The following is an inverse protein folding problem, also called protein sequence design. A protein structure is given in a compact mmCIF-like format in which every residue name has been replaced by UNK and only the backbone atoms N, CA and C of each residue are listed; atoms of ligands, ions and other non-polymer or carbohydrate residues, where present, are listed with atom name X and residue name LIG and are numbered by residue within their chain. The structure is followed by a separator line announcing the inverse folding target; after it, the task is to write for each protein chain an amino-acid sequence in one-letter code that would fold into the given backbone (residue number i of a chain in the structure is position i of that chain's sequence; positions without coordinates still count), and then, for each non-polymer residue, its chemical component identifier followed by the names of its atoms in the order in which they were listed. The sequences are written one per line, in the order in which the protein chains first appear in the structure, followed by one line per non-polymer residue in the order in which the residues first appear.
data_IF_820654414936
#
_entry.id   IF_820654414936
#
_cell.length_a   1.000
_cell.length_b   1.000
_cell.length_c   1.000
_cell.angle_alpha   90.00
_cell.angle_beta   90.00
_cell.angle_gamma   90.00
#
_symmetry.space_group_name_H-M   'P 1'
#
loop_
_entity.id
_entity.type
_entity.pdbx_description
1 polymer ?
#
# COMPACT_ATOMS: atom_id res chain seq x y z
N UNK A 1 6.04 15.90 -0.38
CA UNK A 1 5.56 16.54 1.24
C UNK A 1 6.02 15.48 1.98
N UNK A 2 4.60 14.42 2.21
CA UNK A 2 4.65 12.63 3.35
C UNK A 2 6.19 12.39 3.01
N UNK A 3 6.36 12.02 2.29
CA UNK A 3 7.42 11.24 1.94
C UNK A 3 9.16 11.25 3.53
N UNK A 4 9.44 11.98 3.21
CA UNK A 4 10.24 12.74 4.26
C UNK A 4 9.79 12.46 5.84
N UNK A 5 8.37 13.02 5.97
CA UNK A 5 8.18 12.17 7.41
C UNK A 5 7.98 10.57 7.79
N UNK A 6 7.79 10.00 6.49
CA UNK A 6 7.26 9.06 6.39
C UNK A 6 8.72 7.70 6.54
N UNK A 7 10.00 9.03 6.01
CA UNK A 7 10.85 8.19 6.18
C UNK A 7 11.62 8.27 7.05
N UNK A 8 11.18 9.56 8.15
CA UNK A 8 12.16 9.90 9.26
C UNK A 8 11.01 8.42 10.68
N UNK A 9 9.75 8.44 10.38
CA UNK A 9 9.44 7.43 10.90
C UNK A 9 10.06 6.22 10.58
N UNK A 10 10.38 5.50 9.72
CA UNK A 10 11.22 4.57 9.25
C UNK A 10 12.55 4.24 10.27
N UNK A 11 13.29 5.57 10.33
CA UNK A 11 14.53 5.68 10.81
C UNK A 11 14.05 5.35 12.24
N UNK A 12 12.91 6.23 12.94
CA UNK A 12 13.11 5.95 14.44
C UNK A 12 12.60 4.37 15.00
N UNK A 13 12.11 3.62 14.02
CA UNK A 13 11.89 2.13 14.16
C UNK A 13 13.15 1.39 13.94
N UNK A 14 14.04 1.92 12.83
CA UNK A 14 15.33 1.18 12.93
C UNK A 14 16.36 1.31 13.89
N UNK A 15 16.19 2.36 14.59
CA UNK A 15 17.01 2.74 15.99
C UNK A 15 16.16 2.63 17.20
N UNK A 16 15.04 1.04 17.12
CA UNK A 16 14.54 0.42 18.25
C UNK A 16 13.85 1.81 19.39
N UNK A 17 13.73 3.00 18.49
CA UNK A 17 13.10 3.97 19.21
C UNK A 17 11.17 3.31 20.20
N UNK A 18 11.13 3.51 21.51
CA UNK A 18 9.72 2.73 21.82
C UNK A 18 9.20 4.41 21.96
N UNK A 19 7.83 4.06 22.21
CA UNK A 19 6.79 4.86 21.73
C UNK A 19 6.78 5.73 22.91
N UNK A 20 6.97 5.85 23.95
CA UNK A 20 7.05 6.71 25.07
C UNK A 20 8.52 7.24 25.23
N UNK A 21 9.52 7.00 24.40
CA UNK A 21 10.99 7.30 24.89
C UNK A 21 10.87 8.91 24.27
N UNK A 22 11.61 9.82 24.97
CA UNK A 22 12.19 10.75 24.25
C UNK A 22 13.02 10.52 23.04
N UNK A 23 12.51 11.70 22.25
CA UNK A 23 13.77 11.79 21.18
C UNK A 23 15.25 12.75 21.65
N UNK A 24 15.73 12.32 20.76
CA UNK A 24 17.20 13.57 21.13
C UNK A 24 17.03 14.57 20.72
N UNK A 25 18.18 15.45 20.84
CA UNK A 25 17.57 17.09 20.04
C UNK A 25 17.91 16.84 18.40
N UNK A 26 18.58 16.25 18.15
CA UNK A 26 19.12 15.85 16.59
C UNK A 26 17.37 14.94 15.46
N UNK A 27 17.08 14.51 16.67
CA UNK A 27 15.90 13.85 15.67
C UNK A 27 14.54 14.96 16.39
N UNK A 28 14.41 15.70 17.28
CA UNK A 28 13.34 16.71 17.05
C UNK A 28 13.88 17.87 16.19
N UNK A 29 15.11 18.35 16.50
CA UNK A 29 15.22 19.15 15.19
C UNK A 29 15.28 18.74 13.70
N UNK A 30 15.53 17.73 13.13
CA UNK A 30 14.93 17.23 11.99
C UNK A 30 13.68 16.91 12.05
N UNK A 31 12.49 16.37 12.52
CA UNK A 31 11.36 16.82 12.84
C UNK A 31 10.59 18.16 12.25
N UNK A 32 11.61 18.89 13.37
CA UNK A 32 11.02 20.60 13.24
C UNK A 32 11.32 21.22 11.81
N UNK A 33 12.19 20.65 10.97
CA UNK A 33 12.54 20.80 9.81
C UNK A 33 11.74 20.73 8.84
N UNK A 34 11.37 19.61 9.04
CA UNK A 34 9.97 19.14 8.45
C UNK A 34 8.67 19.39 8.43
N UNK A 35 8.15 19.57 9.33
CA UNK A 35 6.93 20.21 10.00
C UNK A 35 6.98 21.92 9.53
N UNK A 36 7.87 22.34 10.28
CA UNK A 36 7.91 23.90 9.45
C UNK A 36 7.57 24.31 8.67
N UNK A 37 8.06 23.37 7.46
CA UNK A 37 8.21 23.62 5.81
C UNK A 37 6.26 23.56 5.81
N UNK A 38 5.55 22.90 6.28
CA UNK A 38 4.34 22.29 6.36
C UNK A 38 3.48 23.47 6.15
N UNK A 39 3.70 24.71 7.03
CA UNK A 39 3.06 25.72 8.11
C UNK A 39 2.29 26.68 6.95
N UNK A 40 3.09 27.12 5.95
CA UNK A 40 2.65 27.87 5.40
C UNK A 40 2.51 28.33 3.75
N UNK A 41 2.32 27.26 3.11
CA UNK A 41 1.94 27.24 2.11
C UNK A 41 0.45 26.13 1.95
N UNK A 42 -0.19 27.20 0.80
CA UNK A 42 -1.53 26.59 0.46
C UNK A 42 -1.71 26.19 -0.57
N UNK A 43 -1.98 24.90 -1.19
CA UNK A 43 -2.03 24.58 -2.75
C UNK A 43 -3.41 23.79 -3.02
N UNK A 44 -3.93 24.72 -4.18
CA UNK A 44 -5.39 24.64 -4.79
C UNK A 44 -5.33 24.21 -5.87
N UNK A 45 -5.86 22.51 -5.64
CA UNK A 45 -5.96 21.58 -6.23
C UNK A 45 -7.67 21.55 -7.19
N UNK A 46 -7.87 22.01 -8.12
CA UNK A 46 -9.05 22.15 -9.33
C UNK A 46 -9.86 20.65 -8.85
N UNK A 47 -11.42 20.66 -8.37
CA UNK A 47 -11.53 19.77 -8.05
C UNK A 47 -12.14 19.03 -9.17
N UNK A 48 -12.58 19.72 -10.26
CA UNK A 48 -12.98 19.23 -11.59
C UNK A 48 -11.67 19.17 -12.76
N UNK A 49 -11.70 17.49 -13.35
CA UNK A 49 -10.82 16.88 -13.68
C UNK A 49 -10.90 16.21 -14.96
N UNK A 50 -12.07 16.68 -15.44
CA UNK A 50 -12.43 16.52 -16.87
C UNK A 50 -13.35 17.77 -17.03
N UNK A 51 -13.11 18.50 -18.60
CA UNK A 51 -13.63 19.21 -18.93
C UNK A 51 -15.35 18.77 -19.43
N UNK A 52 -15.13 17.81 -19.45
CA UNK A 52 -16.80 16.66 -20.29
C UNK A 52 -16.16 15.24 -20.28
N UNK A 53 -17.47 14.40 -20.62
CA UNK A 53 -17.33 12.90 -20.74
C UNK A 53 -17.24 13.07 -22.32
N UNK A 54 -17.85 13.80 -23.01
CA UNK A 54 -17.78 13.94 -24.36
C UNK A 54 -16.44 14.12 -25.11
N UNK A 55 -15.36 12.59 -25.34
CA UNK A 55 -14.28 12.69 -25.45
C UNK A 55 -13.27 11.72 -25.54
N UNK A 56 -12.71 11.21 -25.88
CA UNK A 56 -11.30 10.44 -25.48
C UNK A 56 -11.02 10.23 -24.50
N UNK A 57 -11.22 9.32 -23.21
CA UNK A 57 -10.17 9.89 -22.31
C UNK A 57 -8.94 8.51 -22.23
N UNK A 58 -8.51 8.87 -21.69
CA UNK A 58 -6.92 8.17 -21.20
C UNK A 58 -6.23 8.33 -19.63
N UNK A 59 -6.00 7.23 -19.32
CA UNK A 59 -5.47 6.80 -17.93
C UNK A 59 -3.82 6.95 -18.48
N UNK A 60 -3.16 7.90 -18.04
CA UNK A 60 -1.75 7.61 -17.85
C UNK A 60 -1.02 7.81 -16.82
N UNK A 61 -0.42 6.45 -16.30
CA UNK A 61 0.05 5.62 -15.41
C UNK A 61 1.36 6.08 -15.19
N UNK A 62 2.18 6.82 -14.38
CA UNK A 62 3.30 6.27 -14.09
C UNK A 62 3.99 5.83 -12.89
N UNK A 63 5.20 5.26 -13.10
CA UNK A 63 5.81 4.14 -12.18
C UNK A 63 7.04 4.78 -11.78
N UNK A 64 8.10 4.97 -10.88
CA UNK A 64 9.36 5.35 -10.66
C UNK A 64 9.66 4.12 -9.01
N UNK A 65 11.14 3.91 -9.04
CA UNK A 65 11.37 3.62 -7.94
C UNK A 65 12.59 3.87 -7.28
N UNK A 66 13.19 4.55 -6.20
CA UNK A 66 14.56 4.76 -5.74
C UNK A 66 14.78 3.66 -4.55
N UNK A 67 16.12 4.04 -3.67
CA UNK A 67 16.46 3.20 -2.64
C UNK A 67 15.34 3.08 -1.48
N UNK A 68 14.57 4.49 -1.28
CA UNK A 68 13.77 5.20 -0.29
C UNK A 68 12.61 4.40 -0.57
N UNK A 69 11.93 5.03 -1.95
CA UNK A 69 10.57 4.64 -2.01
C UNK A 69 10.29 3.79 -3.38
N UNK A 70 9.14 3.64 -3.78
CA UNK A 70 8.54 3.05 -5.16
C UNK A 70 7.22 3.91 -4.70
N UNK A 71 6.91 4.54 -5.84
CA UNK A 71 5.65 5.26 -6.19
C UNK A 71 4.70 5.41 -7.56
N UNK A 72 3.94 5.55 -7.39
CA UNK A 72 2.97 5.80 -9.10
C UNK A 72 2.05 7.07 -8.77
N UNK A 73 1.93 7.46 -10.28
CA UNK A 73 0.83 8.95 -10.38
C UNK A 73 -0.17 8.41 -11.15
N UNK A 74 -1.07 8.48 -11.31
CA UNK A 74 -2.56 8.74 -12.12
C UNK A 74 -2.77 9.89 -12.84
N UNK A 75 -3.39 10.19 -14.29
CA UNK A 75 -3.16 11.12 -14.58
C UNK A 75 -4.80 11.36 -15.59
N UNK A 76 -5.41 11.73 -15.50
CA UNK A 76 -6.96 11.59 -16.27
C UNK A 76 -6.78 12.50 -17.48
N UNK A 77 -6.10 11.77 -18.79
CA UNK A 77 -6.32 13.19 -20.01
C UNK A 77 -7.89 12.80 -20.71
N UNK A 78 -8.02 14.21 -21.17
CA UNK A 78 -9.49 14.18 -22.08
C UNK A 78 -9.28 15.07 -23.41
N UNK A 79 -9.28 14.37 -24.53
CA UNK A 79 -9.14 15.18 -25.46
C UNK A 79 -10.82 15.48 -26.19
N UNK A 80 -10.92 16.27 -26.47
CA UNK A 80 -12.65 16.64 -27.12
C UNK A 80 -12.79 16.55 -28.69
N UNK A 81 -11.28 16.79 -28.90
CA UNK A 81 -10.66 17.07 -30.83
C UNK A 81 -10.61 18.52 -30.64
N UNK A 82 -11.42 19.25 -29.61
CA UNK A 82 -10.65 20.78 -29.62
C UNK A 82 -9.88 21.80 -28.85
N UNK A 83 -9.82 20.84 -27.64
CA UNK A 83 -9.30 20.91 -26.64
C UNK A 83 -8.71 19.33 -25.43
N UNK A 84 -7.30 19.98 -25.03
CA UNK A 84 -6.60 18.73 -24.29
C UNK A 84 -6.74 19.36 -22.89
N UNK A 85 -7.54 18.45 -21.97
CA UNK A 85 -6.94 18.12 -20.85
C UNK A 85 -6.07 17.38 -19.96
N UNK A 86 -5.19 17.30 -19.14
CA UNK A 86 -4.67 16.48 -18.52
C UNK A 86 -4.11 16.89 -16.98
N UNK A 87 -4.86 16.21 -15.77
CA UNK A 87 -4.67 16.27 -14.33
C UNK A 87 -4.37 15.13 -13.36
N UNK A 88 -3.50 15.73 -12.87
CA UNK A 88 -3.26 14.24 -11.67
C UNK A 88 -4.28 13.63 -10.83
N UNK A 89 -4.74 12.75 -10.77
CA UNK A 89 -6.01 12.54 -10.00
C UNK A 89 -5.82 11.44 -8.84
N UNK A 90 -4.67 10.59 -9.12
CA UNK A 90 -4.47 9.75 -8.29
C UNK A 90 -2.76 9.78 -8.31
N UNK A 91 -2.38 9.69 -6.78
CA UNK A 91 -1.01 9.17 -6.41
C UNK A 91 -0.80 8.43 -5.30
N UNK A 92 0.41 7.60 -5.09
CA UNK A 92 0.83 6.71 -4.00
C UNK A 92 1.97 6.05 -4.32
N UNK A 93 2.62 6.11 -3.11
CA UNK A 93 4.57 5.99 -2.97
C UNK A 93 3.76 5.04 -1.09
N UNK A 94 5.46 4.33 -1.71
CA UNK A 94 5.48 3.29 -0.32
C UNK A 94 6.74 3.11 0.17
N UNK A 95 7.04 3.08 0.90
CA UNK A 95 8.60 2.70 1.62
C UNK A 95 8.99 2.15 0.89
N UNK A 96 10.31 1.81 0.80
CA UNK A 96 11.24 0.56 0.55
C UNK A 96 11.25 -0.61 1.92
N UNK A 97 10.76 -1.40 1.55
CA UNK A 97 10.94 -2.59 2.62
C UNK A 97 12.58 -2.45 3.19
N UNK A 98 12.67 -1.83 4.66
CA UNK A 98 13.95 -2.35 5.16
C UNK A 98 14.22 -3.56 6.20
N UNK A 99 14.49 -4.50 5.32
CA UNK A 99 14.68 -5.97 6.03
C UNK A 99 15.42 -6.26 6.65
N UNK A 100 16.40 -6.61 7.89
CA UNK A 100 17.22 -6.62 8.66
C UNK A 100 18.40 -7.49 7.24
N UNK A 101 19.42 -7.05 7.06
CA UNK A 101 20.31 -7.23 6.00
C UNK A 101 20.23 -7.97 4.55
N UNK A 102 18.97 -7.06 3.87
CA UNK A 102 18.54 -7.50 2.58
C UNK A 102 17.78 -6.56 2.21
N UNK A 103 18.47 -5.81 1.18
CA UNK A 103 17.74 -4.47 0.25
C UNK A 103 17.23 -5.38 -0.80
N UNK A 104 16.06 -4.96 -1.39
CA UNK A 104 16.02 -5.50 -2.74
C UNK A 104 16.87 -4.95 -3.90
N UNK A 105 16.86 -5.22 -4.48
CA UNK A 105 17.40 -4.40 -5.86
C UNK A 105 16.50 -3.65 -6.62
N UNK A 106 17.04 -2.27 -7.34
CA UNK A 106 16.94 -1.41 -7.81
C UNK A 106 15.49 -2.09 -9.05
N UNK A 107 16.10 -2.93 -9.71
CA UNK A 107 15.08 -3.27 -10.68
C UNK A 107 13.54 -4.08 -10.34
N UNK A 108 13.68 -4.73 -9.14
CA UNK A 108 12.71 -5.30 -8.32
C UNK A 108 11.92 -4.68 -7.87
N UNK A 109 12.22 -3.31 -7.12
CA UNK A 109 11.76 -1.85 -6.62
C UNK A 109 10.67 -1.24 -7.85
N UNK A 110 11.31 -1.07 -8.69
CA UNK A 110 10.86 -0.88 -10.34
C UNK A 110 9.77 -1.58 -10.00
N UNK A 111 9.83 -2.71 -10.77
CA UNK A 111 8.94 -4.16 -10.58
C UNK A 111 7.78 -3.89 -9.98
N UNK A 112 7.92 -3.38 -8.37
CA UNK A 112 6.70 -3.29 -7.35
C UNK A 112 6.14 -2.21 -7.40
N UNK A 113 6.90 -0.63 -8.09
CA UNK A 113 6.22 0.41 -8.57
C UNK A 113 5.39 0.09 -9.80
N UNK A 114 5.63 -0.62 -10.93
CA UNK A 114 4.97 -1.15 -11.59
C UNK A 114 3.49 -1.61 -10.86
N UNK A 115 3.59 -2.63 -10.00
CA UNK A 115 2.80 -3.56 -9.47
C UNK A 115 1.66 -2.58 -8.43
N UNK A 116 2.29 -1.61 -8.54
CA UNK A 116 1.42 -0.21 -7.38
C UNK A 116 0.41 0.30 -8.58
N UNK A 117 0.98 0.85 -10.11
CA UNK A 117 0.76 1.26 -11.01
C UNK A 117 -0.52 0.64 -11.27
N UNK A 118 -0.59 -0.98 -11.64
CA UNK A 118 -1.56 -1.37 -12.29
C UNK A 118 -2.45 -1.61 -11.21
N UNK A 119 -2.73 -1.63 -9.77
CA UNK A 119 -3.47 -2.00 -8.63
C UNK A 119 -4.00 0.03 -8.57
N UNK A 120 -3.21 0.74 -8.89
CA UNK A 120 -3.67 2.14 -8.85
C UNK A 120 -4.74 2.44 -9.85
N UNK A 121 -4.25 1.82 -10.99
CA UNK A 121 -5.64 2.35 -12.59
C UNK A 121 -6.79 1.23 -11.76
N UNK A 122 -7.04 -0.40 -11.37
CA UNK A 122 -8.04 -0.67 -10.89
C UNK A 122 -8.92 -0.41 -10.12
N UNK A 123 -8.36 0.29 -9.15
CA UNK A 123 -8.90 1.42 -8.20
C UNK A 123 -9.12 2.49 -8.71
N UNK A 124 -8.24 3.44 -9.87
CA UNK A 124 -9.45 4.73 -10.10
C UNK A 124 -10.05 4.02 -11.06
N UNK A 125 -10.21 2.91 -11.89
CA UNK A 125 -11.27 2.42 -12.45
C UNK A 125 -12.40 2.31 -12.27
N UNK A 126 -11.97 1.34 -10.82
CA UNK A 126 -13.47 1.26 -10.18
C UNK A 126 -14.43 2.74 -9.71
N UNK A 127 -13.81 3.66 -9.22
CA UNK A 127 -13.98 5.27 -8.83
C UNK A 127 -14.69 6.15 -9.90
N UNK A 128 -14.20 5.47 -11.21
CA UNK A 128 -14.70 6.16 -12.65
C UNK A 128 -15.94 5.53 -13.20
N UNK A 129 -17.03 5.19 -12.28
CA UNK A 129 -17.61 4.03 -12.82
C UNK A 129 -18.17 4.93 -14.23
N UNK A 130 -18.96 3.38 -14.98
CA UNK A 130 -19.14 4.10 -16.10
C UNK A 130 -18.66 5.02 -17.15
N UNK A 131 -17.53 5.21 -17.06
CA UNK A 131 -16.08 5.82 -18.05
C UNK A 131 -15.29 4.61 -18.10
N UNK A 132 -14.95 4.59 -19.82
CA UNK A 132 -14.48 3.93 -20.44
C UNK A 132 -13.18 4.62 -20.73
N UNK A 133 -11.71 4.62 -20.55
CA UNK A 133 -10.45 4.23 -20.37
C UNK A 133 -9.25 3.70 -21.09
N UNK A 134 -8.80 4.32 -21.63
CA UNK A 134 -7.40 3.63 -22.60
C UNK A 134 -6.23 3.91 -21.37
N UNK A 135 -5.60 2.83 -21.07
CA UNK A 135 -5.02 2.48 -19.94
C UNK A 135 -3.57 2.43 -20.72
N UNK A 136 -2.65 3.03 -20.38
CA UNK A 136 -1.26 3.51 -21.22
C UNK A 136 -0.03 3.44 -19.24
N UNK A 137 1.07 2.99 -19.46
CA UNK A 137 1.94 2.42 -17.80
C UNK A 137 2.73 3.05 -18.81
N UNK A 138 3.60 4.19 -17.52
CA UNK A 138 4.91 4.28 -18.03
C UNK A 138 5.80 3.84 -17.20
N UNK A 139 6.96 3.52 -17.84
CA UNK A 139 8.34 3.22 -16.65
C UNK A 139 9.55 3.80 -16.89
N UNK A 140 10.50 4.43 -16.36
CA UNK A 140 11.76 4.24 -16.65
C UNK A 140 12.49 3.19 -17.04
N UNK A 141 12.33 1.61 -15.98
CA UNK A 141 13.26 0.97 -16.23
C UNK A 141 12.92 -0.31 -17.14
N UNK A 142 14.13 -0.12 -18.03
CA UNK A 142 13.78 -0.77 -19.25
C UNK A 142 14.02 -1.94 -18.76
N UNK A 143 14.87 -2.67 -17.82
CA UNK A 143 14.62 -3.83 -17.11
C UNK A 143 13.62 -4.73 -16.79
N UNK A 144 12.75 -3.81 -15.68
CA UNK A 144 11.26 -3.92 -15.65
C UNK A 144 10.37 -4.27 -16.66
N UNK A 145 10.36 -3.64 -17.51
CA UNK A 145 9.49 -3.86 -19.11
C UNK A 145 10.04 -5.05 -19.77
N UNK A 146 11.75 -5.50 -19.71
CA UNK A 146 11.55 -6.14 -20.35
C UNK A 146 11.35 -7.71 -19.43
N UNK A 147 11.52 -7.60 -18.44
CA UNK A 147 11.07 -8.88 -17.42
C UNK A 147 9.49 -8.97 -18.19
N UNK A 148 8.04 -8.17 -18.21
CA UNK A 148 6.98 -8.16 -18.73
C UNK A 148 7.00 -8.89 -20.04
N UNK A 149 7.74 -7.80 -20.52
CA UNK A 149 7.88 -8.89 -22.00
C UNK A 149 8.40 -10.52 -22.22
N UNK A 150 8.95 -10.36 -21.32
CA UNK A 150 10.05 -12.00 -21.59
C UNK A 150 8.67 -13.67 -21.13
N UNK A 151 9.08 -14.10 -22.07
CA UNK A 151 8.64 -16.09 -21.89
C UNK A 151 9.41 -16.73 -20.70
N UNK A 152 10.79 -16.12 -20.33
CA UNK A 152 11.89 -16.96 -19.31
C UNK A 152 11.31 -17.01 -18.67
N UNK A 153 11.46 -18.08 -17.67
CA UNK A 153 11.50 -18.28 -15.94
C UNK A 153 12.30 -17.29 -14.99
N UNK A 154 11.66 -16.77 -14.42
CA UNK A 154 12.39 -15.27 -13.63
C UNK A 154 12.31 -15.91 -12.31
N UNK A 155 12.77 -15.46 -11.36
CA UNK A 155 12.93 -15.71 -9.54
C UNK A 155 11.91 -15.76 -9.43
N UNK A 156 11.57 -16.44 -8.24
CA UNK A 156 9.90 -15.96 -7.98
C UNK A 156 9.40 -15.23 -7.41
N UNK A 157 10.02 -14.02 -7.07
CA UNK A 157 9.83 -12.63 -6.35
C UNK A 157 9.66 -12.12 -7.71
N UNK A 158 10.05 -11.96 -8.53
CA UNK A 158 9.36 -11.51 -9.98
C UNK A 158 8.42 -12.16 -10.79
N UNK A 159 8.73 -13.36 -10.91
CA UNK A 159 7.23 -13.78 -11.16
C UNK A 159 5.64 -13.98 -10.56
N UNK A 160 6.10 -14.00 -9.04
CA UNK A 160 4.28 -13.46 -8.72
C UNK A 160 4.04 -12.27 -9.16
N UNK A 161 4.84 -11.16 -9.07
CA UNK A 161 4.63 -9.80 -9.69
C UNK A 161 4.23 -9.46 -11.16
N UNK A 162 5.17 -10.38 -11.40
CA UNK A 162 4.60 -10.71 -13.41
C UNK A 162 3.30 -11.00 -13.27
N UNK A 163 2.59 -12.15 -13.23
CA UNK A 163 1.81 -12.70 -12.92
C UNK A 163 0.45 -12.05 -12.61
N UNK A 164 0.53 -10.82 -11.95
CA UNK A 164 -0.25 -9.89 -11.32
C UNK A 164 -0.41 -8.67 -12.73
N UNK A 165 0.91 -8.20 -12.82
CA UNK A 165 0.43 -7.22 -13.87
C UNK A 165 0.28 -8.09 -15.28
N UNK A 166 0.59 -8.92 -15.67
CA UNK A 166 -0.21 -9.64 -16.70
C UNK A 166 -1.29 -9.73 -17.05
N UNK A 167 -2.41 -9.73 -15.83
CA UNK A 167 -3.81 -10.25 -15.62
C UNK A 167 -4.11 -8.80 -16.01
N UNK A 168 -3.11 -7.58 -16.74
CA UNK A 168 -4.35 -6.41 -17.02
C UNK A 168 -4.11 -5.96 -18.63
N UNK A 169 -4.00 -6.95 -19.50
CA UNK A 169 -4.34 -6.90 -20.95
C UNK A 169 -5.16 -6.08 -21.21
N UNK A 170 -5.44 -4.82 -20.73
CA UNK A 170 -6.21 -3.72 -21.09
C UNK A 170 -5.39 -2.85 -20.83
N UNK A 171 -4.00 -3.03 -20.42
CA UNK A 171 -3.07 -2.00 -20.28
C UNK A 171 -1.96 -2.18 -21.56
N UNK A 172 -1.12 -1.29 -21.87
CA UNK A 172 -0.16 -0.68 -22.76
C UNK A 172 1.02 -0.12 -21.92
N UNK A 173 2.37 -0.90 -22.22
CA UNK A 173 3.42 -0.31 -21.52
C UNK A 173 4.13 0.27 -22.18
N UNK A 174 5.00 1.69 -21.52
CA UNK A 174 6.05 2.33 -22.01
C UNK A 174 6.72 2.48 -21.64
N UNK A 175 8.08 2.78 -22.00
CA UNK A 175 9.52 3.08 -21.53
C UNK A 175 9.03 5.25 -21.34
N UNK A 176 9.71 5.48 -20.72
CA UNK A 176 9.79 6.71 -20.74
C UNK A 176 11.25 7.59 -19.95
N UNK A 177 11.58 8.74 -20.46
CA UNK A 177 13.04 8.98 -19.71
C UNK A 177 12.65 9.64 -18.08
N UNK A 178 13.55 9.61 -18.05
CA UNK A 178 13.61 9.84 -16.23
C UNK A 178 13.46 11.33 -16.11
N UNK A 179 13.59 11.90 -16.49
CA UNK A 179 13.27 13.38 -16.54
C UNK A 179 11.54 13.97 -16.79
N UNK A 180 11.16 12.82 -17.58
CA UNK A 180 9.74 13.15 -17.53
C UNK A 180 9.09 12.57 -17.46
N UNK A 181 9.68 11.77 -16.60
CA UNK A 181 8.40 11.12 -15.31
C UNK A 181 8.02 11.47 -14.32
N UNK A 182 6.95 11.84 -13.98
CA UNK A 182 6.24 12.18 -12.70
C UNK A 182 6.36 11.73 -11.55
N UNK A 183 6.49 10.43 -11.30
CA UNK A 183 6.53 9.38 -10.31
C UNK A 183 7.77 9.54 -9.87
N UNK A 184 8.80 9.92 -10.58
CA UNK A 184 10.36 10.42 -9.81
C UNK A 184 10.03 11.68 -8.48
N UNK A 185 9.05 12.73 -8.88
CA UNK A 185 8.80 13.56 -8.36
C UNK A 185 8.08 12.81 -6.59
N UNK A 186 7.60 11.40 -6.31
CA UNK A 186 6.83 10.91 -5.66
C UNK A 186 8.24 10.28 -4.77
N UNK A 187 9.04 9.67 -5.76
CA UNK A 187 10.15 8.64 -4.93
C UNK A 187 11.36 9.71 -4.34
N UNK A 188 11.26 10.69 -4.82
CA UNK A 188 12.71 11.91 -4.05
C UNK A 188 11.82 12.81 -2.98
N UNK A 189 10.28 12.91 -3.36
CA UNK A 189 10.12 13.75 -2.96
C UNK A 189 10.25 15.47 -2.69
N UNK A 190 9.24 16.56 -2.68
CA UNK A 190 9.43 18.09 -2.82
C UNK A 190 9.08 18.94 -1.31
N UNK A 191 9.83 20.02 -1.48
CA UNK A 191 8.85 20.73 -0.45
C UNK A 191 7.79 21.55 -0.94
N UNK A 192 7.08 22.07 0.12
CA UNK A 192 5.86 22.05 0.05
C UNK A 192 5.53 23.27 -1.63
N UNK A 193 6.63 24.14 -0.98
CA UNK A 193 6.87 25.33 -2.55
C UNK A 193 7.48 24.89 -4.04
N UNK A 194 8.53 23.90 -3.77
CA UNK A 194 8.69 23.38 -5.08
C UNK A 194 7.54 22.50 -5.65
N UNK A 195 6.67 21.60 -4.81
CA UNK A 195 5.43 21.00 -5.33
C UNK A 195 4.37 21.81 -5.69
N UNK A 196 4.49 22.85 -5.07
CA UNK A 196 3.25 23.97 -5.60
C UNK A 196 3.12 24.50 -7.19
N UNK A 197 4.62 24.25 -7.41
CA UNK A 197 4.80 24.95 -8.51
C UNK A 197 5.47 23.96 -9.75
N UNK A 198 5.55 22.98 -9.58
CA UNK A 198 6.00 21.53 -10.35
C UNK A 198 4.84 21.05 -11.04
N UNK A 199 5.01 22.00 -12.50
CA UNK A 199 4.45 21.49 -13.38
C UNK A 199 4.36 20.12 -14.29
N UNK A 200 5.10 19.40 -13.94
CA UNK A 200 5.30 18.05 -13.91
C UNK A 200 4.54 17.09 -13.43
N UNK A 201 4.03 17.59 -12.23
CA UNK A 201 4.12 16.86 -10.78
C UNK A 201 1.97 16.94 -10.78
N UNK A 202 1.83 18.46 -11.48
CA UNK A 202 0.74 18.41 -11.53
C UNK A 202 -0.11 18.40 -12.98
N UNK A 203 0.46 18.24 -13.99
CA UNK A 203 -0.30 18.24 -15.42
C UNK A 203 0.21 16.99 -16.19
N UNK A 204 1.36 16.33 -15.59
CA UNK A 204 2.52 15.01 -16.34
C UNK A 204 3.64 16.02 -17.30
N UNK A 205 4.20 14.92 -18.30
CA UNK A 205 4.69 15.69 -18.89
C UNK A 205 4.19 16.16 -20.13
N UNK A 206 4.76 17.65 -20.84
CA UNK A 206 4.10 18.40 -21.60
C UNK A 206 3.48 17.71 -23.18
N UNK A 207 4.40 16.46 -23.27
CA UNK A 207 3.67 15.97 -24.70
C UNK A 207 1.93 15.22 -24.32
N UNK A 208 1.98 15.12 -23.10
CA UNK A 208 0.01 14.81 -23.09
C UNK A 208 -0.65 15.46 -23.04
N UNK A 209 -0.26 17.28 -23.22
CA UNK A 209 -0.86 18.12 -23.79
C UNK A 209 -1.01 18.24 -25.18
N UNK A 210 -0.08 17.85 -26.11
CA UNK A 210 0.11 18.00 -27.76
C UNK A 210 -0.31 16.79 -28.24
N UNK A 211 -0.37 15.68 -27.05
CA UNK A 211 -1.49 13.94 -28.17
C UNK A 211 0.10 14.00 -29.21
N UNK A 212 1.20 14.19 -28.88
CA UNK A 212 2.37 13.80 -29.72
C UNK A 212 3.09 12.85 -29.01
N UNK A 213 3.11 11.73 -28.94
CA UNK A 213 3.69 10.91 -27.48
C UNK A 213 5.31 10.55 -28.35
N UNK A 214 6.02 10.30 -27.25
CA UNK A 214 7.66 9.56 -27.66
C UNK A 214 7.59 8.68 -29.13
N UNK A 215 7.79 8.60 -29.37
CA UNK A 215 8.78 7.76 -30.22
C UNK A 215 9.11 6.34 -29.06
N UNK A 216 8.79 6.33 -28.21
CA UNK A 216 9.36 5.31 -27.56
C UNK A 216 9.25 3.92 -27.50
N UNK A 217 10.00 2.80 -26.94
CA UNK A 217 9.13 1.53 -27.11
C UNK A 217 8.02 1.18 -26.67
N UNK A 218 6.87 0.68 -27.30
CA UNK A 218 5.96 0.01 -26.83
C UNK A 218 6.31 -1.36 -25.87
N UNK A 219 6.29 -1.90 -25.28
CA UNK A 219 6.03 -3.16 -24.95
C UNK A 219 5.08 -3.77 -24.73
N UNK A 220 5.20 -5.39 -25.41
CA UNK A 220 3.94 -5.74 -25.19
C UNK A 220 4.07 -6.84 -24.18
N UNK A 221 3.16 -7.40 -23.58
CA UNK A 221 2.87 -8.11 -22.61
C UNK A 221 3.10 -9.73 -22.86
N UNK A 222 3.90 -10.88 -22.88
CA UNK A 222 4.32 -12.06 -22.91
C UNK A 222 2.64 -12.81 -22.35
N UNK A 223 1.74 -13.58 -22.74
CA UNK A 223 1.01 -14.29 -22.33
C UNK A 223 1.44 -14.71 -20.75
N UNK A 224 0.49 -15.33 -20.02
CA UNK A 224 0.80 -15.84 -18.84
C UNK A 224 1.28 -17.27 -19.09
N UNK A 225 1.82 -17.68 -18.12
CA UNK A 225 2.79 -18.89 -18.58
C UNK A 225 1.59 -19.93 -17.62
N UNK A 226 1.09 -20.96 -18.51
CA UNK A 226 0.22 -22.06 -17.55
C UNK A 226 0.97 -22.69 -16.81
N UNK A 227 2.41 -22.39 -16.16
CA UNK A 227 2.59 -23.01 -14.89
C UNK A 227 1.76 -22.58 -13.71
N UNK A 228 1.12 -23.85 -12.95
CA UNK A 228 0.68 -23.30 -11.32
C UNK A 228 1.76 -22.80 -10.78
N UNK A 229 1.82 -21.13 -10.31
CA UNK A 229 2.22 -20.82 -9.54
C UNK A 229 2.44 -21.29 -8.10
N UNK A 230 3.11 -22.04 -7.04
CA UNK A 230 3.15 -21.79 -5.82
C UNK A 230 2.50 -21.47 -4.83
N UNK A 231 1.74 -21.71 -3.97
CA UNK A 231 0.55 -21.37 -3.39
C UNK A 231 0.44 -20.25 -2.41
N UNK A 232 -0.02 -19.31 -2.59
CA UNK A 232 0.58 -17.65 -2.13
C UNK A 232 0.51 -17.77 -0.74
N UNK A 233 -0.75 -18.58 -0.33
CA UNK A 233 -0.77 -18.55 1.37
C UNK A 233 0.92 -19.22 2.10
N UNK A 234 0.93 -20.05 1.11
CA UNK A 234 2.58 -20.68 2.01
C UNK A 234 3.65 -19.56 2.72
N UNK A 235 3.94 -18.24 1.59
CA UNK A 235 5.02 -17.71 1.98
C UNK A 235 4.14 -15.76 2.68
N UNK A 236 3.12 -15.98 2.73
CA UNK A 236 2.31 -14.79 4.02
C UNK A 236 3.08 -15.33 4.93
N UNK A 237 2.26 -17.12 5.65
CA UNK A 237 3.11 -17.07 6.17
C UNK A 237 4.60 -17.58 6.85
N UNK A 238 5.31 -17.54 5.94
CA UNK A 238 6.58 -18.08 6.15
C UNK A 238 7.61 -17.00 6.41
N UNK A 239 6.96 -15.34 6.40
CA UNK A 239 7.78 -14.04 6.50
C UNK A 239 7.08 -14.03 7.64
N UNK A 240 5.66 -14.22 8.75
CA UNK A 240 5.27 -14.68 9.95
C UNK A 240 6.09 -15.41 11.10
N UNK A 241 6.46 -16.59 10.11
CA UNK A 241 6.08 -17.91 11.12
C UNK A 241 8.07 -18.23 11.19
N UNK A 242 8.90 -17.24 10.72
CA UNK A 242 10.35 -17.65 11.01
C UNK A 242 11.00 -16.93 12.44
N UNK A 243 9.47 -16.45 12.89
CA UNK A 243 10.03 -16.18 13.90
C UNK A 243 9.18 -16.89 15.15
N UNK A 244 8.42 -17.93 15.16
CA UNK A 244 7.95 -18.08 16.18
C UNK A 244 7.46 -19.83 15.99
N UNK A 245 8.85 -20.17 15.77
CA UNK A 245 8.43 -22.04 15.94
C UNK A 245 8.42 -22.53 17.36
N UNK A 246 7.80 -22.32 18.09
CA UNK A 246 7.97 -23.30 19.50
C UNK A 246 6.48 -23.11 20.22
N UNK A 247 5.40 -24.46 20.32
CA UNK A 247 4.12 -24.35 20.48
C UNK A 247 3.05 -24.77 19.87
N UNK A 248 2.13 -25.79 20.19
CA UNK A 248 0.93 -26.17 19.36
C UNK A 248 0.09 -25.19 20.31
N UNK A 249 -0.48 -24.18 20.23
CA UNK A 249 -1.70 -23.41 20.81
C UNK A 249 -2.49 -22.81 19.93
N UNK A 250 -3.87 -22.38 20.04
CA UNK A 250 -4.31 -21.33 19.31
C UNK A 250 -3.29 -20.10 19.44
N UNK A 251 -3.25 -19.74 18.44
CA UNK A 251 -2.28 -18.39 17.77
C UNK A 251 -3.21 -16.66 18.67
N UNK A 252 -2.70 -16.06 19.12
CA UNK A 252 -4.02 -14.99 19.92
C UNK A 252 -4.15 -13.99 18.67
N UNK A 253 -5.19 -13.62 18.07
CA UNK A 253 -5.67 -12.79 17.24
C UNK A 253 -4.78 -11.60 17.15
N UNK A 254 -4.26 -11.12 17.91
CA UNK A 254 -3.41 -9.54 18.42
C UNK A 254 -2.18 -10.33 18.82
N UNK A 255 -1.06 -9.80 18.53
CA UNK A 255 -0.02 -9.58 19.54
C UNK A 255 0.18 -8.94 20.97
N UNK A 256 0.00 -9.57 21.68
CA UNK A 256 0.28 -9.25 23.07
C UNK A 256 1.36 -8.58 23.61
N UNK A 257 2.71 -9.24 22.95
CA UNK A 257 3.62 -8.23 23.23
C UNK A 257 4.27 -7.07 22.79
N UNK A 258 3.05 -6.22 21.79
CA UNK A 258 2.78 -5.27 21.74
C UNK A 258 2.45 -4.06 22.63
N UNK A 259 2.19 -4.21 23.19
CA UNK A 259 0.84 -3.63 24.21
C UNK A 259 1.71 -3.41 26.10
N UNK A 260 2.03 -2.46 26.04
CA UNK A 260 2.51 -1.73 27.42
C UNK A 260 1.60 -2.77 28.64
N UNK A 261 0.35 -2.95 28.46
CA UNK A 261 -0.72 -3.45 29.47
C UNK A 261 -1.58 -4.55 28.84
N UNK A 262 -2.23 -5.67 29.53
CA UNK A 262 -3.28 -6.49 28.74
C UNK A 262 -4.50 -5.95 28.58
N UNK A 263 -4.70 -4.99 29.74
CA UNK A 263 -6.15 -4.21 29.40
C UNK A 263 -6.05 -3.37 28.10
N UNK A 264 -4.67 -2.91 27.52
CA UNK A 264 -5.05 -2.17 26.47
C UNK A 264 -4.80 -2.80 25.15
N UNK A 265 -4.27 -4.26 24.96
CA UNK A 265 -4.65 -5.33 24.11
C UNK A 265 -6.09 -5.87 24.46
N UNK A 266 -6.73 -6.08 25.55
CA UNK A 266 -8.08 -6.60 25.41
C UNK A 266 -9.27 -5.25 25.10
N UNK A 267 -8.71 -3.89 24.90
CA UNK A 267 -9.43 -2.66 24.17
C UNK A 267 -9.27 -3.02 22.77
N UNK A 268 -8.06 -2.78 22.52
CA UNK A 268 -7.59 -2.94 21.33
C UNK A 268 -8.50 -4.39 20.69
N UNK A 269 -8.35 -5.46 20.90
CA UNK A 269 -9.21 -6.47 20.61
C UNK A 269 -10.63 -6.28 20.42
N UNK A 270 -11.22 -6.04 21.97
CA UNK A 270 -12.63 -5.58 21.37
C UNK A 270 -13.04 -4.55 20.29
N UNK A 271 -12.46 -3.37 20.26
CA UNK A 271 -12.59 -2.34 19.20
C UNK A 271 -12.71 -3.27 17.82
N UNK A 272 -11.45 -4.02 17.75
CA UNK A 272 -11.72 -5.44 16.46
C UNK A 272 -12.80 -6.11 16.08
N UNK A 273 -13.40 -6.52 17.48
CA UNK A 273 -14.10 -7.25 17.22
C UNK A 273 -15.72 -6.61 17.19
N UNK A 274 -15.89 -5.38 18.09
CA UNK A 274 -16.82 -4.17 17.31
C UNK A 274 -16.80 -4.17 15.40
N UNK A 275 -15.47 -3.82 15.13
CA UNK A 275 -15.57 -3.20 13.89
C UNK A 275 -15.66 -4.64 12.96
N UNK A 276 -15.80 -5.84 13.52
CA UNK A 276 -15.82 -7.39 12.97
C UNK A 276 -17.96 -7.57 13.26
N UNK A 277 -18.37 -6.24 13.74
CA UNK A 277 -19.81 -6.94 13.99
C UNK A 277 -19.97 -7.88 15.04
N UNK A 278 -18.87 -8.69 16.12
CA UNK A 278 -18.76 -9.19 17.09
C UNK A 278 -19.66 -8.58 18.57
N UNK A 279 -19.34 -7.48 18.42
CA UNK A 279 -19.88 -6.43 19.56
C UNK A 279 -20.57 -5.32 18.81
N UNK A 280 -21.86 -5.70 19.36
CA UNK A 280 -22.36 -4.68 18.58
C UNK A 280 -23.10 -3.08 19.44
N UNK A 281 -23.04 -3.36 20.64
CA UNK A 281 -23.52 -2.50 21.30
C UNK A 281 -22.08 -1.06 20.77
N UNK A 282 -22.95 0.16 20.72
CA UNK A 282 -22.36 1.27 20.83
C UNK A 282 -21.91 1.93 22.23
N UNK A 283 -20.71 2.92 22.43
CA UNK A 283 -20.25 3.50 23.66
C UNK A 283 -19.32 2.57 24.66
N UNK A 284 -18.91 2.65 25.66
CA UNK A 284 -18.13 2.01 26.66
C UNK A 284 -17.87 0.96 26.65
N UNK A 285 -16.96 0.40 26.57
CA UNK A 285 -17.11 -1.68 26.54
C UNK A 285 -17.19 -1.51 27.95
N UNK A 286 -18.31 -2.53 28.06
CA UNK A 286 -18.59 -3.15 29.17
C UNK A 286 -17.81 -4.73 29.77
N UNK A 287 -17.83 -5.03 30.70
CA UNK A 287 -16.76 -6.76 31.32
C UNK A 287 -17.30 -7.51 30.11
N UNK A 288 -18.33 -7.64 30.31
CA UNK A 288 -18.68 -8.88 29.08
C UNK A 288 -17.86 -8.76 27.64
N UNK A 289 -18.02 -7.70 26.99
CA UNK A 289 -17.08 -7.54 25.62
C UNK A 289 -15.90 -7.58 25.95
N UNK A 290 -14.98 -7.15 27.45
CA UNK A 290 -13.49 -7.67 27.57
C UNK A 290 -13.36 -8.95 27.89
N UNK A 291 -14.43 -9.81 28.43
CA UNK A 291 -13.92 -11.17 28.67
C UNK A 291 -14.26 -11.50 27.31
N UNK A 292 -15.10 -11.16 26.19
CA UNK A 292 -15.15 -11.68 24.97
C UNK A 292 -14.07 -11.10 24.54
N UNK A 293 -13.20 -10.30 24.21
CA UNK A 293 -11.60 -10.21 23.69
C UNK A 293 -10.82 -11.27 24.47
N UNK A 294 -10.86 -10.94 25.47
CA UNK A 294 -9.79 -12.15 26.51
C UNK A 294 -9.97 -13.51 26.02
N UNK A 295 -11.19 -14.26 25.57
CA UNK A 295 -11.52 -15.55 25.08
C UNK A 295 -10.84 -15.58 23.73
N UNK A 296 -11.07 -14.60 22.70
CA UNK A 296 -10.65 -14.55 21.76
C UNK A 296 -9.37 -14.68 21.69
N UNK A 297 -8.31 -13.54 22.68
CA UNK A 297 -7.00 -13.75 22.89
C UNK A 297 -6.62 -15.05 23.73
N UNK A 298 -7.31 -16.34 23.84
CA UNK A 298 -7.05 -17.70 24.12
C UNK A 298 -6.09 -17.22 25.80
N UNK A 299 -6.84 -16.26 26.50
CA UNK A 299 -6.68 -16.07 27.79
C UNK A 299 -7.63 -16.46 29.10
N UNK A 300 -7.00 -17.16 30.01
CA UNK A 300 -7.78 -18.09 31.08
C UNK A 300 -8.70 -16.75 31.97
N UNK A 301 -10.50 -17.28 32.15
CA UNK A 301 -10.72 -16.01 32.63
C UNK A 301 -10.07 -16.18 34.54
N UNK A 302 -9.91 -15.17 34.71
CA UNK A 302 -9.93 -14.82 36.38
C UNK A 302 -10.87 -15.15 36.64
N UNK A 303 -11.58 -16.08 37.29
CA UNK A 303 -12.27 -16.22 38.54
C UNK A 303 -11.82 -15.35 39.31
N UNK A 304 -12.94 -14.39 40.08
CA UNK A 304 -12.65 -14.14 41.13
C UNK A 304 -13.25 -14.95 42.37
N UNK A 305 -12.94 -14.99 43.15
CA UNK A 305 -13.00 -16.03 44.56
C UNK A 305 -14.33 -16.24 45.03
N UNK A 306 -14.99 -15.54 44.83
CA UNK A 306 -16.39 -15.97 44.65
C UNK A 306 -17.16 -16.81 43.53
N UNK A 307 -16.65 -17.10 42.41
CA UNK A 307 -17.23 -17.72 41.72
C UNK A 307 -17.02 -19.60 41.93
N UNK A 308 -15.77 -19.82 42.76
CA UNK A 308 -15.30 -21.09 42.96
C UNK A 308 -16.30 -22.00 43.85
N UNK A 309 -17.41 -21.64 43.61
CA UNK A 309 -18.28 -22.20 44.37
C UNK A 309 -19.72 -22.68 43.66
N UNK A 310 -19.71 -22.34 41.87
CA UNK A 310 -21.09 -22.83 41.00
C UNK A 310 -20.14 -23.52 40.84
N UNK A 311 -20.50 -25.09 40.18
CA UNK A 311 -20.30 -26.28 39.19
C UNK A 311 -21.64 -26.15 38.73
N UNK A 312 -21.72 -26.27 37.22
CA UNK A 312 -22.96 -26.40 36.97
C UNK A 312 -22.19 -28.17 36.33
N UNK A 313 -23.13 -28.81 36.84
CA UNK A 313 -23.54 -29.96 36.18
C UNK A 313 -23.31 -30.35 34.89
N UNK A 314 -22.84 -31.21 34.08
CA UNK A 314 -23.21 -31.84 32.62
C UNK A 314 -24.13 -30.78 31.68
N UNK A 315 -24.06 -30.63 30.24
CA UNK A 315 -24.23 -31.21 29.03
C UNK A 315 -23.17 -31.00 28.03
N UNK A 316 -22.46 -31.75 27.44
CA UNK A 316 -21.61 -31.98 26.64
C UNK A 316 -22.26 -31.07 25.22
N UNK A 317 -22.11 -30.48 24.43
CA UNK A 317 -22.45 -29.89 22.99
C UNK A 317 -21.94 -29.22 22.48
N UNK A 318 -20.97 -28.89 21.52
CA UNK A 318 -20.28 -28.12 20.80
C UNK A 318 -18.81 -28.40 20.14
N UNK A 319 -18.77 -29.27 19.58
CA UNK A 319 -17.49 -29.69 19.04
C UNK A 319 -17.84 -29.69 17.22
N UNK A 320 -17.93 -28.24 16.69
CA UNK A 320 -17.62 -28.26 15.42
C UNK A 320 -16.48 -26.96 15.23
N UNK A 321 -15.72 -27.34 14.12
CA UNK A 321 -14.73 -26.70 14.30
C UNK A 321 -14.98 -25.53 12.73
N UNK A 322 -15.11 -24.15 12.80
CA UNK A 322 -15.50 -23.28 11.52
C UNK A 322 -13.94 -23.00 11.02
N UNK A 323 -14.14 -24.03 9.55
CA UNK A 323 -13.62 -23.09 8.75
C UNK A 323 -13.95 -21.98 8.24
N UNK A 324 -12.91 -21.03 8.00
CA UNK A 324 -12.98 -19.87 7.34
C UNK A 324 -12.32 -19.96 5.89
N UNK A 325 -12.99 -19.82 4.82
CA UNK A 325 -12.39 -19.53 3.71
C UNK A 325 -12.27 -18.45 3.32
#
# INVERSE_FOLDING_TARGET
MLLRAKLFAQGLWQESITWDSPLCEERIAEWDSITTAWNKQVIYVPRRCTQGLNGTLQLHIFSDASIAAFATTVYLRTDTGGSVSCHLIFSKSRLCPKAAGKSLTVPRLELLALLIGVRAKTFVMKQLQGVDAECHIWSDSQIALAWIQSRETQPVFVQRRLAEIRQHTDCTFHFIRTSDNPADVATRGLGPRELADNQLWWNGPSWLMHGQWPEEQTFQMAPELDSPLPDIDSYHSRVYVAANQTQKGRQPTIDLGRYSTIEKALRVTAYVLRFMGKITRKGEFTVADLDLAREVQGQPRNLSPHDQNRQPQGKSRFSQPYNFA
#
